data_IF_476983288347
#
_entry.id   IF_476983288347
#
_cell.length_a   1.000
_cell.length_b   1.000
_cell.length_c   1.000
_cell.angle_alpha   90.00
_cell.angle_beta   90.00
_cell.angle_gamma   90.00
#
_symmetry.space_group_name_H-M   'P 1'
#
loop_
_entity.id
_entity.type
_entity.pdbx_description
1 polymer ?
#
# COMPACT_ATOMS: atom_id res chain seq x y z
N UNK A 1 -24.45 25.95 1.13
CA UNK A 1 -23.60 26.38 1.69
C UNK A 1 -22.69 25.12 1.49
N UNK A 2 -21.62 24.81 0.81
CA UNK A 2 -20.92 24.15 0.12
C UNK A 2 -20.24 23.62 1.59
N UNK A 3 -20.01 22.69 2.26
CA UNK A 3 -19.41 21.75 3.94
C UNK A 3 -17.78 21.75 2.92
N UNK A 4 -16.86 23.09 2.98
CA UNK A 4 -15.55 23.16 2.80
C UNK A 4 -14.83 22.10 3.77
N UNK A 5 -15.21 20.89 3.66
CA UNK A 5 -14.49 19.68 4.07
C UNK A 5 -13.02 19.74 3.45
N UNK A 6 -12.44 20.30 3.85
CA UNK A 6 -11.02 20.06 3.05
C UNK A 6 -10.07 18.54 3.49
N UNK A 7 -10.34 17.37 2.94
CA UNK A 7 -9.82 16.01 3.18
C UNK A 7 -9.15 16.27 3.56
N UNK A 8 -7.78 16.89 3.65
CA UNK A 8 -6.54 16.87 3.50
C UNK A 8 -6.47 18.17 4.80
N UNK A 9 -7.00 18.04 5.67
CA UNK A 9 -7.54 18.41 7.25
C UNK A 9 -6.81 17.40 7.83
N UNK A 10 -5.93 17.94 8.78
CA UNK A 10 -5.15 16.86 9.62
C UNK A 10 -5.53 15.74 10.19
N UNK A 11 -7.52 15.77 10.60
CA UNK A 11 -8.00 14.46 11.46
C UNK A 11 -8.12 13.45 10.25
N UNK A 12 -7.84 13.19 8.81
CA UNK A 12 -8.31 12.59 7.89
C UNK A 12 -6.71 11.87 8.61
N UNK A 13 -5.32 12.45 8.18
CA UNK A 13 -4.11 11.89 7.89
C UNK A 13 -4.42 11.36 9.37
N UNK A 14 -4.67 11.50 10.43
CA UNK A 14 -4.61 10.52 11.68
C UNK A 14 -5.13 9.68 11.44
N UNK A 15 -6.15 9.59 10.98
CA UNK A 15 -7.53 8.13 11.26
C UNK A 15 -6.47 7.42 9.95
N UNK A 16 -5.66 7.82 9.58
CA UNK A 16 -4.88 7.18 8.16
C UNK A 16 -3.50 6.39 9.21
N UNK A 17 -2.61 7.54 10.04
CA UNK A 17 -1.96 6.98 10.66
C UNK A 17 -2.42 5.98 11.74
N UNK A 18 -3.27 5.82 12.39
CA UNK A 18 -3.72 5.26 13.34
C UNK A 18 -4.19 3.78 12.79
N UNK A 19 -4.79 3.79 11.93
CA UNK A 19 -5.13 2.59 10.66
C UNK A 19 -3.90 2.01 11.00
N UNK A 20 -2.66 3.10 10.00
CA UNK A 20 -1.80 1.92 9.59
C UNK A 20 -1.17 0.79 11.27
N UNK A 21 -0.40 2.49 12.41
CA UNK A 21 -0.15 1.66 13.13
C UNK A 21 -1.15 0.26 14.13
N UNK A 22 -1.92 0.09 13.94
CA UNK A 22 -3.06 -0.55 14.27
C UNK A 22 -2.74 -1.75 13.65
N UNK A 23 -2.65 -2.24 11.94
CA UNK A 23 -2.46 -3.16 11.58
C UNK A 23 -0.58 -3.65 11.28
N UNK A 24 -0.08 -2.91 12.05
CA UNK A 24 1.33 -2.96 12.33
C UNK A 24 2.44 -2.53 11.53
N UNK A 25 2.24 -1.34 10.85
CA UNK A 25 2.89 -0.62 10.16
C UNK A 25 3.29 0.70 10.91
N UNK A 26 4.15 0.69 11.68
CA UNK A 26 4.49 1.85 12.19
C UNK A 26 4.99 2.96 11.44
N UNK A 27 3.72 3.89 11.60
CA UNK A 27 3.82 5.40 10.98
C UNK A 27 3.77 6.70 12.22
N UNK A 28 4.86 7.46 12.39
CA UNK A 28 4.74 9.03 12.83
C UNK A 28 5.17 9.87 12.29
N UNK A 29 4.53 10.87 12.50
CA UNK A 29 4.90 12.30 11.88
C UNK A 29 6.01 12.73 12.07
N UNK A 30 6.87 13.49 11.19
CA UNK A 30 8.44 14.08 11.32
C UNK A 30 8.29 14.95 10.32
N UNK A 31 8.24 16.43 11.06
CA UNK A 31 8.39 17.36 10.23
C UNK A 31 9.16 17.80 9.59
N UNK A 32 8.98 17.71 7.83
CA UNK A 32 10.10 17.83 6.89
C UNK A 32 10.39 16.36 5.95
N UNK A 33 9.90 15.65 6.70
CA UNK A 33 10.17 14.00 6.23
C UNK A 33 10.17 13.49 4.69
N UNK A 34 10.97 13.68 3.69
CA UNK A 34 10.25 13.26 2.49
C UNK A 34 11.70 12.08 2.16
N UNK A 35 11.71 11.32 1.40
CA UNK A 35 12.76 10.38 0.55
C UNK A 35 12.32 10.13 -0.89
N UNK A 36 11.76 8.69 -1.56
CA UNK A 36 11.87 8.67 -2.55
C UNK A 36 10.22 9.23 -3.40
N UNK A 37 9.92 9.86 -2.31
CA UNK A 37 8.34 10.10 -2.29
C UNK A 37 8.23 11.32 -1.78
N UNK A 38 7.78 12.66 -1.89
CA UNK A 38 7.77 13.64 -1.53
C UNK A 38 6.62 13.67 -0.57
N UNK A 39 6.92 14.02 0.98
CA UNK A 39 6.33 14.32 2.01
C UNK A 39 6.27 13.28 3.28
N UNK A 40 7.04 11.89 2.54
CA UNK A 40 6.89 10.56 3.00
C UNK A 40 8.69 9.92 2.71
N UNK A 41 8.43 9.27 3.76
CA UNK A 41 9.98 8.38 4.03
C UNK A 41 9.81 6.84 4.58
N UNK A 42 9.85 5.73 3.65
CA UNK A 42 10.49 4.63 4.18
C UNK A 42 11.61 4.49 4.93
N UNK A 43 11.98 4.22 5.98
CA UNK A 43 13.30 4.06 7.35
C UNK A 43 12.93 2.87 7.83
N UNK A 44 13.84 1.41 7.42
CA UNK A 44 13.49 0.54 7.48
C UNK A 44 12.27 -0.57 8.44
N UNK A 45 11.80 -0.34 6.99
CA UNK A 45 10.14 -0.72 7.40
C UNK A 45 9.31 0.02 8.35
N UNK A 46 9.33 1.19 8.71
CA UNK A 46 8.72 2.23 9.25
C UNK A 46 8.53 3.44 8.52
N UNK A 47 7.21 4.28 8.85
CA UNK A 47 6.93 5.51 8.12
C UNK A 47 7.48 6.44 8.62
N UNK A 48 7.53 7.49 8.14
CA UNK A 48 8.30 9.12 8.35
C UNK A 48 7.05 9.92 7.91
N UNK A 49 5.95 11.06 8.09
CA UNK A 49 5.33 11.26 7.29
C UNK A 49 5.35 12.28 8.01
N UNK A 50 5.64 13.65 6.63
CA UNK A 50 5.77 14.77 7.16
C UNK A 50 4.19 15.56 7.27
N UNK A 51 3.29 16.51 8.01
CA UNK A 51 2.19 16.68 8.02
C UNK A 51 1.40 17.71 7.27
N UNK A 52 2.07 17.92 6.22
CA UNK A 52 1.67 18.42 5.04
C UNK A 52 1.53 16.81 4.24
N UNK A 53 2.31 16.30 4.14
CA UNK A 53 2.01 14.78 2.96
C UNK A 53 0.60 14.90 2.61
N UNK A 54 0.79 14.41 1.45
CA UNK A 54 -0.57 14.16 0.91
C UNK A 54 -1.04 12.50 1.29
N UNK A 55 -2.63 12.73 1.37
CA UNK A 55 -3.01 11.15 1.91
C UNK A 55 -2.74 10.01 0.91
N UNK A 56 -2.91 9.99 -0.17
CA UNK A 56 -2.46 9.21 -1.64
C UNK A 56 -0.91 8.61 -1.36
N UNK A 57 0.00 9.39 -1.00
CA UNK A 57 1.54 9.37 -0.95
C UNK A 57 1.28 8.21 0.38
N UNK A 58 1.04 8.77 1.41
CA UNK A 58 1.17 8.08 2.27
C UNK A 58 0.66 6.26 2.15
N UNK A 59 -0.73 6.80 1.75
CA UNK A 59 -1.17 4.75 1.51
C UNK A 59 -0.04 4.26 0.36
N UNK A 60 0.78 4.95 -0.06
CA UNK A 60 1.18 4.26 -1.52
C UNK A 60 2.15 4.02 -0.75
N UNK A 61 3.47 4.39 -0.10
CA UNK A 61 4.68 4.08 0.62
C UNK A 61 3.97 3.30 1.87
N UNK A 62 2.82 3.20 2.50
CA UNK A 62 2.39 2.34 3.60
C UNK A 62 2.18 0.76 2.93
N UNK A 63 1.79 0.58 1.55
CA UNK A 63 1.14 0.17 0.87
C UNK A 63 2.44 -1.10 0.76
N UNK A 64 3.33 -0.52 0.26
CA UNK A 64 4.81 -1.49 0.44
C UNK A 64 5.28 -1.92 0.88
N UNK A 65 5.05 -1.20 2.41
CA UNK A 65 5.42 -2.31 3.65
C UNK A 65 4.25 -3.13 4.58
N UNK A 66 2.97 -2.98 3.89
CA UNK A 66 1.71 -3.93 4.05
C UNK A 66 2.28 -5.39 3.30
N UNK A 67 2.14 -5.00 1.67
CA UNK A 67 2.20 -6.16 0.94
C UNK A 67 4.13 -6.93 1.06
N UNK A 68 5.05 -6.27 1.96
CA UNK A 68 6.09 -7.18 2.32
C UNK A 68 6.24 -8.07 3.31
N UNK A 69 6.63 -9.38 3.12
CA UNK A 69 6.30 -9.87 4.58
C UNK A 69 6.96 -9.33 5.62
N UNK A 70 6.53 -9.42 6.63
CA UNK A 70 7.07 -9.22 8.01
C UNK A 70 8.53 -9.44 8.38
N UNK A 71 8.88 -10.71 7.55
CA UNK A 71 10.29 -10.93 7.89
C UNK A 71 11.48 -10.05 7.36
N UNK A 72 10.71 -9.38 6.20
CA UNK A 72 11.85 -8.37 5.45
C UNK A 72 11.48 -7.33 5.18
N UNK A 73 10.55 -6.58 5.93
CA UNK A 73 10.13 -5.32 6.13
C UNK A 73 11.37 -4.32 6.38
N UNK A 74 12.08 -5.00 7.25
CA UNK A 74 13.57 -3.93 7.83
C UNK A 74 14.30 -4.02 6.84
N UNK A 75 14.21 -4.78 5.69
CA UNK A 75 14.89 -4.18 4.41
C UNK A 75 14.49 -3.27 3.59
N UNK A 76 13.62 -2.55 3.98
CA UNK A 76 12.57 -1.79 2.89
C UNK A 76 12.85 0.22 3.47
N UNK A 77 14.01 0.58 3.11
CA UNK A 77 14.52 1.86 3.16
C UNK A 77 14.65 2.91 1.90
N UNK A 78 14.45 3.92 2.20
CA UNK A 78 14.38 4.74 1.14
C UNK A 78 13.77 4.17 -0.40
N UNK A 79 14.62 4.41 -1.30
CA UNK A 79 14.07 3.25 -2.70
C UNK A 79 14.55 1.72 -2.54
N UNK A 80 12.94 1.65 -2.53
CA UNK A 80 12.91 -0.07 -2.59
C UNK A 80 14.10 -0.92 -2.96
N UNK A 81 14.49 -0.44 -4.19
CA UNK A 81 14.54 -1.56 -4.98
C UNK A 81 16.17 -2.29 -4.69
N UNK A 82 16.85 -1.51 -3.06
CA UNK A 82 18.06 -2.40 -2.70
C UNK A 82 17.59 -3.34 -1.76
N UNK A 83 16.24 -2.81 -1.45
CA UNK A 83 15.80 -4.18 -0.38
C UNK A 83 14.83 -4.90 -0.68
N UNK A 84 14.07 -4.92 -2.19
CA UNK A 84 13.61 -6.17 -3.00
C UNK A 84 14.37 -6.96 -3.53
N UNK A 85 15.73 -6.26 -3.79
CA UNK A 85 16.68 -6.81 -4.51
C UNK A 85 17.30 -8.26 -3.35
N UNK A 86 17.19 -7.34 -2.27
CA UNK A 86 17.93 -8.54 -1.50
C UNK A 86 16.86 -9.02 -0.60
N UNK A 87 16.04 -9.12 -0.57
CA UNK A 87 14.49 -10.03 0.09
C UNK A 87 14.23 -10.70 -1.55
N UNK A 88 14.51 -10.28 -2.47
CA UNK A 88 14.52 -11.88 -3.71
C UNK A 88 15.42 -12.88 -3.74
N UNK A 89 16.85 -12.07 -3.11
CA UNK A 89 18.16 -12.76 -3.23
C UNK A 89 17.78 -14.16 -1.93
N UNK A 90 17.19 -13.31 -0.72
CA UNK A 90 16.88 -14.61 0.17
C UNK A 90 16.17 -15.82 0.09
N UNK A 91 14.82 -15.29 -0.28
CA UNK A 91 14.50 -15.80 -0.94
C UNK A 91 14.57 -17.22 -1.64
N UNK A 92 15.75 -17.03 -3.19
CA UNK A 92 16.22 -17.91 -3.88
C UNK A 92 17.22 -18.91 -3.28
N UNK A 93 18.09 -18.44 -1.95
CA UNK A 93 18.74 -18.84 -1.70
C UNK A 93 18.21 -20.04 -0.36
N UNK A 94 16.94 -19.68 -0.10
CA UNK A 94 16.22 -20.47 0.68
C UNK A 94 15.68 -22.16 0.24
N UNK A 95 15.84 -22.10 -1.33
CA UNK A 95 15.11 -22.84 -2.28
C UNK A 95 13.88 -23.25 -1.82
N UNK A 96 12.99 -22.30 -1.63
CA UNK A 96 11.72 -22.69 -1.71
C UNK A 96 10.81 -23.00 -2.89
N UNK A 97 10.18 -23.88 -2.74
CA UNK A 97 9.39 -24.30 -4.32
C UNK A 97 8.28 -22.79 -4.26
N UNK A 98 8.03 -22.47 -5.55
CA UNK A 98 8.12 -20.82 -6.67
C UNK A 98 6.20 -21.10 -5.97
N UNK A 99 5.51 -22.45 -5.24
CA UNK A 99 4.27 -22.26 -5.09
C UNK A 99 3.69 -22.11 -3.38
N UNK A 100 4.74 -22.00 -2.90
CA UNK A 100 5.15 -22.17 -1.52
C UNK A 100 4.97 -20.34 -0.69
N UNK A 101 3.65 -20.40 0.38
CA UNK A 101 3.14 -19.35 0.49
C UNK A 101 4.23 -18.02 0.71
N UNK A 102 5.55 -17.97 1.14
CA UNK A 102 6.25 -16.73 1.07
C UNK A 102 6.86 -16.35 0.17
N UNK A 103 6.96 -17.54 -1.32
CA UNK A 103 7.79 -17.36 -2.45
C UNK A 103 6.55 -16.39 -2.97
N UNK A 104 5.70 -16.90 -3.02
CA UNK A 104 4.13 -16.35 -3.48
C UNK A 104 3.93 -15.14 -2.98
N UNK A 105 4.08 -14.92 -1.73
CA UNK A 105 3.56 -13.49 -1.43
C UNK A 105 5.47 -12.22 -1.87
N UNK A 106 6.70 -12.82 -1.96
CA UNK A 106 7.74 -12.00 -2.11
C UNK A 106 7.24 -11.90 -3.61
N UNK A 107 6.95 -12.27 -4.52
CA UNK A 107 6.87 -12.13 -6.15
C UNK A 107 5.77 -11.20 -6.09
N UNK A 108 4.89 -10.95 -5.10
CA UNK A 108 3.58 -9.96 -5.53
C UNK A 108 3.73 -8.82 -4.60
N UNK A 109 4.92 -8.42 -4.52
CA UNK A 109 5.21 -6.99 -3.41
C UNK A 109 5.96 -6.01 -4.27
N UNK A 110 5.28 -5.84 -5.63
CA UNK A 110 5.37 -4.66 -6.79
C UNK A 110 4.44 -3.42 -6.82
N UNK A 111 4.81 -2.22 -7.86
CA UNK A 111 3.69 -1.22 -7.71
C UNK A 111 2.84 -1.42 -7.45
N UNK A 112 2.31 -2.16 -8.40
CA UNK A 112 0.69 -2.87 -8.92
C UNK A 112 0.00 -2.90 -7.43
N UNK A 113 0.58 -3.91 -6.94
CA UNK A 113 -0.25 -4.33 -5.73
C UNK A 113 -0.08 -3.37 -4.69
N UNK A 114 1.14 -2.83 -4.74
CA UNK A 114 0.99 -1.49 -3.67
C UNK A 114 -0.24 -0.58 -3.97
N UNK A 115 -0.50 -0.27 -5.27
CA UNK A 115 -1.59 0.75 -5.93
C UNK A 115 -2.81 0.21 -5.71
N UNK A 116 -2.85 -1.04 -5.72
CA UNK A 116 -4.28 -1.83 -4.91
C UNK A 116 -4.17 -1.86 -3.56
N UNK A 117 -3.27 -2.07 -2.82
CA UNK A 117 -3.91 -2.34 -1.36
C UNK A 117 -4.28 -0.85 -0.96
N UNK A 118 -3.12 0.59 -1.26
CA UNK A 118 -3.82 2.01 -0.97
C UNK A 118 -5.22 2.05 -1.20
N UNK A 119 -5.59 1.58 -2.68
CA UNK A 119 -7.14 1.53 -2.89
C UNK A 119 -7.83 0.90 -1.93
N UNK A 120 -7.63 -0.39 -1.56
CA UNK A 120 -8.76 -0.94 -0.79
C UNK A 120 -8.72 -0.64 0.29
N UNK A 121 -7.60 -0.18 1.53
CA UNK A 121 -7.17 0.73 2.61
C UNK A 121 -8.21 1.86 2.21
N UNK A 122 -7.65 2.91 2.32
CA UNK A 122 -8.52 3.94 1.30
C UNK A 122 -9.94 4.13 1.33
N UNK A 123 -10.37 2.84 0.12
CA UNK A 123 -11.87 2.48 0.50
C UNK A 123 -12.51 2.14 2.35
N UNK A 124 -11.95 1.41 2.47
CA UNK A 124 -12.00 0.67 4.17
C UNK A 124 -11.97 1.96 5.32
N UNK A 125 -11.50 2.83 5.01
CA UNK A 125 -11.25 4.22 5.64
C UNK A 125 -12.53 4.81 5.44
N UNK A 126 -12.97 4.85 3.83
CA UNK A 126 -14.40 5.70 3.81
C UNK A 126 -14.00 6.91 2.81
N UNK A 127 -12.56 7.26 2.31
CA UNK A 127 -12.01 8.09 1.19
C UNK A 127 -12.33 8.26 -0.01
N UNK A 128 -12.79 9.50 -0.47
CA UNK A 128 -13.22 9.64 -1.89
C UNK A 128 -12.00 9.12 -2.67
N UNK A 129 -12.40 8.18 -3.70
CA UNK A 129 -11.05 7.93 -4.46
C UNK A 129 -9.97 8.91 -4.83
N UNK A 130 -10.47 9.87 -4.98
CA UNK A 130 -9.49 11.47 -5.95
C UNK A 130 -8.95 11.92 -4.86
N UNK A 131 -8.53 11.07 -3.68
CA UNK A 131 -7.82 11.36 -2.12
C UNK A 131 -7.09 10.45 -2.03
N UNK A 132 -7.20 8.82 -2.41
CA UNK A 132 -6.68 7.74 -2.39
C UNK A 132 -5.40 7.99 -3.52
N UNK A 133 -5.69 8.15 -4.66
CA UNK A 133 -5.26 8.41 -6.19
C UNK A 133 -5.66 9.77 -6.55
N UNK A 134 -4.45 10.48 -6.67
CA UNK A 134 -4.74 12.15 -8.08
C UNK A 134 -4.77 11.90 -8.68
N UNK A 135 -5.31 12.97 -9.68
CA UNK A 135 -5.15 13.14 -10.91
C UNK A 135 -4.21 13.09 -11.67
N UNK A 136 -3.56 14.27 -10.69
CA UNK A 136 -1.71 14.44 -11.30
C UNK A 136 -0.82 13.06 -10.93
N UNK A 137 -1.29 12.39 -10.20
CA UNK A 137 -0.16 11.02 -9.82
C UNK A 137 -0.26 10.29 -11.33
N UNK A 138 0.48 9.03 -10.98
CA UNK A 138 1.38 8.14 -12.12
C UNK A 138 1.14 8.87 -13.38
N UNK A 139 1.89 10.10 -13.82
CA UNK A 139 2.21 10.51 -14.86
C UNK A 139 1.04 11.30 -15.78
N UNK A 140 0.01 11.65 -14.82
CA UNK A 140 -1.39 11.94 -15.01
C UNK A 140 -2.23 11.40 -15.27
N UNK A 141 -2.12 9.77 -14.96
CA UNK A 141 -3.31 8.75 -14.93
C UNK A 141 -3.48 8.28 -14.08
N UNK A 142 -3.59 8.94 -13.11
CA UNK A 142 -4.49 8.71 -11.95
C UNK A 142 -5.47 8.59 -11.76
N UNK A 143 -6.58 9.49 -12.76
CA UNK A 143 -8.21 9.13 -12.94
C UNK A 143 -8.48 7.63 -13.09
N UNK A 144 -7.64 7.41 -14.44
CA UNK A 144 -7.77 6.18 -15.55
C UNK A 144 -7.47 4.70 -14.36
N UNK A 145 -6.64 5.29 -13.45
CA UNK A 145 -6.20 4.23 -12.49
C UNK A 145 -6.75 3.66 -11.29
N UNK A 146 -8.21 4.59 -11.23
CA UNK A 146 -8.93 4.41 -10.03
C UNK A 146 -9.92 3.84 -11.32
N UNK A 147 -10.21 3.98 -12.13
CA UNK A 147 -11.13 3.67 -12.85
C UNK A 147 -10.90 2.05 -13.30
N UNK A 148 -10.22 1.98 -13.61
CA UNK A 148 -9.24 0.64 -13.67
C UNK A 148 -9.80 -0.36 -12.33
N UNK A 149 -9.05 0.41 -11.00
CA UNK A 149 -9.43 -0.14 -9.88
C UNK A 149 -10.95 -0.68 -9.45
N UNK A 150 -11.95 0.69 -9.52
CA UNK A 150 -13.29 0.52 -9.29
C UNK A 150 -13.73 -0.57 -10.19
N UNK A 151 -13.35 -0.88 -11.67
CA UNK A 151 -13.75 -1.62 -12.56
C UNK A 151 -13.64 -2.82 -12.11
N UNK A 152 -12.47 -3.07 -11.38
CA UNK A 152 -11.56 -4.69 -10.60
C UNK A 152 -10.63 -5.08 -12.03
N UNK A 153 -10.74 -4.42 -12.79
CA UNK A 153 -9.47 -4.49 -13.74
C UNK A 153 -7.92 -4.25 -13.77
N UNK A 154 -7.63 -3.54 -13.05
CA UNK A 154 -6.38 -3.19 -12.20
C UNK A 154 -5.69 -4.39 -11.65
N UNK A 155 -4.39 -4.53 -12.49
CA UNK A 155 -3.71 -5.52 -12.89
C UNK A 155 -3.49 -6.01 -11.17
N UNK A 156 -3.12 -5.04 -10.35
CA UNK A 156 -2.31 -5.69 -8.89
C UNK A 156 -3.30 -5.96 -8.11
N UNK A 157 -4.78 -6.12 -8.56
CA UNK A 157 -5.60 -7.16 -7.94
C UNK A 157 -5.81 -8.32 -7.54
N UNK A 158 -4.95 -8.82 -8.86
CA UNK A 158 -4.55 -10.09 -9.20
C UNK A 158 -3.32 -10.60 -8.20
N UNK A 159 -2.61 -9.76 -8.19
CA UNK A 159 -1.28 -9.70 -6.90
C UNK A 159 -1.36 -9.92 -5.78
N UNK A 160 -2.53 -9.15 -5.70
CA UNK A 160 -2.65 -9.35 -3.65
C UNK A 160 -3.89 -10.13 -3.88
N UNK A 161 -4.16 -11.10 -5.05
CA UNK A 161 -5.40 -12.17 -4.62
C UNK A 161 -4.54 -13.49 -4.51
N UNK A 162 -3.47 -13.41 -5.73
CA UNK A 162 -2.26 -14.69 -5.24
C UNK A 162 -1.71 -14.66 -4.48
N UNK A 163 -1.39 -13.60 -3.45
CA UNK A 163 -0.88 -13.15 -2.36
C UNK A 163 -1.60 -13.60 -0.84
N UNK A 164 -2.97 -13.50 -1.26
CA UNK A 164 -3.81 -13.92 -0.25
C UNK A 164 -5.03 -13.28 0.22
N UNK A 165 -4.50 -11.95 0.12
CA UNK A 165 -5.09 -10.42 0.72
C UNK A 165 -6.49 -11.09 0.20
N UNK A 166 -7.36 -11.37 -0.67
CA UNK A 166 -8.49 -11.21 -1.60
C UNK A 166 -8.61 -12.14 -2.31
N UNK A 167 -9.91 -12.42 -2.42
CA UNK A 167 -10.48 -12.92 -4.17
C UNK A 167 -10.69 -11.88 -4.81
N UNK A 168 -10.59 -12.11 -6.30
CA UNK A 168 -11.00 -11.41 -7.74
C UNK A 168 -12.34 -11.32 -7.12
N UNK A 169 -12.98 -12.34 -7.21
CA UNK A 169 -14.63 -12.60 -7.05
C UNK A 169 -15.20 -13.05 -5.62
N UNK A 170 -16.47 -13.39 -4.70
CA UNK A 170 -16.71 -13.86 -3.76
C UNK A 170 -16.39 -15.55 -4.45
N UNK A 171 -15.76 -15.69 -3.53
CA UNK A 171 -15.32 -17.15 -3.53
C UNK A 171 -14.84 -18.64 -2.38
N UNK A 172 -15.62 -18.92 -2.06
CA UNK A 172 -15.69 -19.65 -0.49
C UNK A 172 -16.03 -18.17 1.17
N UNK A 173 -15.08 -18.69 1.66
CA UNK A 173 -14.71 -17.58 2.96
C UNK A 173 -14.25 -16.64 2.24
N UNK A 174 -13.32 -16.06 1.56
CA UNK A 174 -12.61 -15.22 1.34
C UNK A 174 -13.57 -14.02 0.95
N UNK A 175 -13.35 -12.52 1.50
CA UNK A 175 -13.67 -11.45 1.10
C UNK A 175 -13.13 -11.07 -0.96
N UNK A 176 -14.00 -10.59 -1.13
CA UNK A 176 -13.98 -10.18 -2.38
C UNK A 176 -13.60 -8.97 -2.63
N UNK A 177 -12.23 -8.69 -3.44
CA UNK A 177 -11.44 -7.17 -3.83
C UNK A 177 -13.15 -6.22 -3.68
N UNK A 178 -12.96 -4.94 -3.63
CA UNK A 178 -11.69 -4.42 -2.39
C UNK A 178 -11.63 -4.79 -1.27
N UNK A 179 -12.19 -5.59 -0.59
CA UNK A 179 -12.27 -6.14 0.87
C UNK A 179 -11.20 -7.34 0.96
N UNK A 180 -10.18 -6.76 2.22
CA UNK A 180 -9.23 -7.51 2.11
C UNK A 180 -9.28 -8.85 3.39
N UNK A 181 -9.16 -9.96 3.09
CA UNK A 181 -9.16 -10.63 4.49
C UNK A 181 -7.77 -10.20 5.99
N UNK A 182 -6.85 -9.62 5.11
CA UNK A 182 -5.99 -9.22 6.07
C UNK A 182 -5.25 -8.02 5.51
N UNK A 183 -4.83 -7.31 6.50
CA UNK A 183 -3.63 -5.99 5.85
C UNK A 183 -2.24 -5.79 5.53
N UNK A 184 -1.71 -6.90 6.20
CA UNK A 184 -0.61 -7.21 5.80
C UNK A 184 0.27 -8.10 5.79
N UNK A 185 1.13 -8.40 4.86
CA UNK A 185 1.62 -10.12 4.71
C UNK A 185 2.75 -10.52 5.77
#
# INVERSE_FOLDING_TARGET
>A
MLNDSSIEASYTRDRVLRFLNGIGIPARYEVGATGFSAGCRIEQGTLAVDPQCRISTVLHEAAHLAITPRCFRSLMDGNLYAGQREMLRRIDEQGLHPDSPLYRAVIQCSDPEATAWAWAAGVSLGLPGSEIIRDDEYDGEGADNRLALQMNAYIGIHGLAHAGFCAVRKRGKHDAWPRLNFWTQ
#
